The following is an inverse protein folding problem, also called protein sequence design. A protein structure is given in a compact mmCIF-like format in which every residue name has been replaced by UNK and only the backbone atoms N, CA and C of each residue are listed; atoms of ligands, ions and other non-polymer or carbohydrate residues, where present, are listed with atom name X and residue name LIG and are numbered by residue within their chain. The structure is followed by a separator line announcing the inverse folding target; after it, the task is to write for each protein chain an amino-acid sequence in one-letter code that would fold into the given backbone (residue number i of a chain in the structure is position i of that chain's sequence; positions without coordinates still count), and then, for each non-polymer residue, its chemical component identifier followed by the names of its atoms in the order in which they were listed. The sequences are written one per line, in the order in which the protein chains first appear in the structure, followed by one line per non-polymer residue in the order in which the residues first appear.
data_IF_963810923613
#
_entry.id   IF_963810923613
#
_cell.length_a   1.000
_cell.length_b   1.000
_cell.length_c   1.000
_cell.angle_alpha   90.00
_cell.angle_beta   90.00
_cell.angle_gamma   90.00
#
_symmetry.space_group_name_H-M   'P 1'
#
loop_
_entity.id
_entity.type
_entity.pdbx_description
1 polymer ?
#
# COMPACT_ATOMS: atom_id res chain seq x y z
N UNK A 1 6.76 -12.63 -16.14
CA UNK A 1 5.60 -13.23 -15.31
C UNK A 1 6.48 -15.02 -15.24
N UNK A 2 6.35 -15.30 -14.26
CA UNK A 2 7.00 -16.74 -13.92
C UNK A 2 5.71 -17.60 -14.59
N UNK A 3 6.13 -18.76 -15.59
CA UNK A 3 5.19 -19.78 -16.31
C UNK A 3 3.88 -20.23 -15.51
N UNK A 4 4.27 -20.04 -13.72
CA UNK A 4 3.24 -20.77 -13.34
C UNK A 4 2.12 -19.22 -12.67
N UNK A 5 2.85 -18.31 -13.02
CA UNK A 5 2.16 -17.01 -12.27
C UNK A 5 1.81 -16.59 -10.74
N UNK A 6 3.40 -17.16 -10.30
CA UNK A 6 3.89 -16.66 -8.75
C UNK A 6 4.43 -15.83 -8.22
N UNK A 7 4.07 -14.69 -7.91
CA UNK A 7 5.51 -14.15 -7.44
C UNK A 7 6.74 -14.49 -7.06
N UNK A 8 7.93 -13.29 -6.83
CA UNK A 8 9.12 -14.10 -6.94
C UNK A 8 9.74 -13.58 -5.08
N UNK A 9 10.07 -14.53 -4.10
CA UNK A 9 11.02 -13.93 -3.61
C UNK A 9 11.98 -13.96 -3.23
N UNK A 10 12.57 -12.95 -2.78
CA UNK A 10 14.16 -12.41 -2.58
C UNK A 10 14.61 -12.54 -1.17
N UNK A 11 15.53 -13.41 -0.85
CA UNK A 11 15.48 -13.23 0.48
C UNK A 11 17.34 -13.05 0.76
N UNK A 12 18.18 -13.15 1.98
CA UNK A 12 19.65 -13.42 2.20
C UNK A 12 19.45 -14.49 1.92
N UNK A 13 21.05 -15.02 1.75
CA UNK A 13 21.34 -16.51 1.61
C UNK A 13 20.69 -17.45 2.73
N UNK A 14 20.81 -18.38 2.75
CA UNK A 14 20.35 -19.55 3.71
C UNK A 14 19.40 -19.20 4.60
N UNK A 15 18.34 -18.40 4.26
CA UNK A 15 16.87 -17.70 4.60
C UNK A 15 15.93 -17.71 4.41
N UNK A 16 14.81 -17.58 5.14
CA UNK A 16 13.33 -17.64 4.72
C UNK A 16 12.62 -16.44 4.75
N UNK A 17 13.35 -16.12 5.92
CA UNK A 17 12.65 -14.55 6.22
C UNK A 17 13.85 -13.76 7.04
N UNK A 18 14.54 -12.11 6.58
CA UNK A 18 13.20 -11.45 5.99
C UNK A 18 13.49 -11.62 4.28
N UNK A 19 12.25 -11.37 3.85
CA UNK A 19 12.42 -11.99 2.50
C UNK A 19 11.79 -10.22 1.77
N UNK A 20 12.03 -10.12 0.18
CA UNK A 20 11.19 -8.91 -0.28
C UNK A 20 10.63 -9.54 -1.14
N UNK A 21 8.86 -9.58 -1.56
CA UNK A 21 7.97 -10.46 -2.52
C UNK A 21 8.01 -8.91 -3.75
N UNK A 22 8.50 -9.58 -5.02
CA UNK A 22 8.66 -9.14 -6.24
C UNK A 22 7.88 -9.70 -7.33
N UNK A 23 6.74 -7.95 -7.39
CA UNK A 23 5.25 -8.70 -8.12
C UNK A 23 5.21 -8.43 -9.76
N UNK A 24 5.23 -8.56 -10.85
CA UNK A 24 5.15 -8.24 -11.64
C UNK A 24 3.94 -7.29 -11.55
N UNK A 25 3.69 -6.35 -12.61
CA UNK A 25 2.33 -5.26 -12.85
C UNK A 25 1.27 -6.10 -13.37
N UNK A 26 0.08 -5.99 -13.46
CA UNK A 26 -0.95 -6.90 -13.62
C UNK A 26 -2.43 -6.24 -13.90
N UNK A 27 -2.48 -5.05 -13.20
CA UNK A 27 -3.29 -4.02 -13.25
C UNK A 27 -3.36 -2.65 -13.12
N UNK A 28 -4.58 -2.11 -13.61
CA UNK A 28 -4.14 -0.41 -13.09
C UNK A 28 -4.28 0.08 -11.83
N UNK A 29 -4.18 -0.75 -10.47
CA UNK A 29 -3.79 -0.48 -9.16
C UNK A 29 -2.05 -0.81 -9.38
N UNK A 30 -1.83 -1.52 -9.84
CA UNK A 30 -0.06 -1.65 -9.86
C UNK A 30 0.31 -0.53 -11.03
N UNK A 31 0.02 0.07 -11.82
CA UNK A 31 0.31 0.97 -12.84
C UNK A 31 0.12 1.95 -11.68
N UNK A 32 -0.54 2.71 -11.11
CA UNK A 32 -1.67 3.47 -10.31
C UNK A 32 -0.02 3.88 -9.07
N UNK A 33 -0.26 3.01 -8.88
CA UNK A 33 1.05 2.31 -7.54
C UNK A 33 2.56 3.01 -8.15
N UNK A 34 2.62 3.01 -9.22
CA UNK A 34 4.25 2.89 -9.96
C UNK A 34 4.17 4.50 -10.63
N UNK A 35 3.07 4.97 -11.25
CA UNK A 35 3.45 6.17 -11.41
C UNK A 35 3.46 7.52 -10.33
N UNK A 36 2.57 6.93 -9.31
CA UNK A 36 2.48 8.00 -8.46
C UNK A 36 3.08 8.03 -7.51
N UNK A 37 4.43 7.04 -8.02
CA UNK A 37 5.52 6.70 -6.20
C UNK A 37 5.85 8.08 -5.94
N UNK A 38 5.83 8.34 -4.41
CA UNK A 38 6.83 9.25 -4.05
C UNK A 38 7.93 8.55 -3.41
N UNK A 39 9.18 9.41 -2.88
CA UNK A 39 10.11 9.13 -2.57
C UNK A 39 10.15 8.76 -0.86
N UNK A 40 10.16 7.51 -0.29
CA UNK A 40 11.03 7.25 0.82
C UNK A 40 12.48 7.81 1.27
N UNK A 41 12.72 8.11 2.36
CA UNK A 41 14.77 8.14 2.60
C UNK A 41 14.40 7.32 3.98
N UNK A 42 15.02 6.21 3.56
CA UNK A 42 15.47 5.22 4.77
C UNK A 42 17.21 5.03 5.16
N UNK A 43 17.47 5.05 6.32
CA UNK A 43 19.46 4.71 6.14
C UNK A 43 19.91 5.80 5.18
N UNK A 44 19.19 6.59 5.01
CA UNK A 44 20.39 7.58 4.09
C UNK A 44 19.65 6.79 2.72
N UNK A 45 19.14 6.13 2.31
CA UNK A 45 18.50 5.91 0.91
C UNK A 45 17.63 5.95 0.28
N UNK A 46 16.69 6.41 -0.69
CA UNK A 46 15.75 6.71 -1.45
C UNK A 46 15.08 5.39 -1.71
N UNK A 47 14.22 5.39 -1.77
CA UNK A 47 13.19 3.57 -2.12
C UNK A 47 11.89 4.45 -2.30
N UNK A 48 11.76 4.18 -3.71
CA UNK A 48 10.38 4.59 -4.16
C UNK A 48 9.55 3.86 -3.24
N UNK A 49 8.12 4.53 -3.33
CA UNK A 49 6.93 3.93 -2.37
C UNK A 49 5.62 4.39 -3.06
N UNK A 50 4.64 4.00 -3.16
CA UNK A 50 3.22 4.27 -3.51
C UNK A 50 2.80 5.26 -2.95
N UNK A 51 1.75 5.98 -3.40
CA UNK A 51 1.08 7.34 -2.74
C UNK A 51 0.43 6.83 -1.36
N UNK A 52 0.63 7.32 -0.06
CA UNK A 52 0.03 6.49 1.09
C UNK A 52 -1.60 6.91 1.07
N UNK A 53 -2.01 7.66 0.25
CA UNK A 53 -3.59 7.62 -0.01
C UNK A 53 -3.83 6.46 -0.78
N UNK A 54 -3.16 5.65 -1.81
CA UNK A 54 -3.68 4.42 -2.21
C UNK A 54 -3.37 3.03 -1.28
N UNK A 55 -2.43 2.98 -0.36
CA UNK A 55 -1.54 2.07 0.20
C UNK A 55 -3.11 1.91 1.58
N UNK A 56 -3.10 3.32 2.21
CA UNK A 56 -4.23 3.49 3.32
C UNK A 56 -5.96 2.28 2.37
N UNK A 57 -6.30 3.15 1.12
CA UNK A 57 -7.10 2.56 0.61
C UNK A 57 -7.45 1.23 0.34
N UNK A 58 -6.29 0.84 -0.18
CA UNK A 58 -6.17 -0.95 -0.35
C UNK A 58 -5.66 -1.88 0.71
N UNK A 59 -5.44 -1.17 2.22
CA UNK A 59 -5.68 -1.89 3.38
C UNK A 59 -6.83 -2.10 3.83
N UNK A 60 -7.67 -1.14 3.65
CA UNK A 60 -8.94 -1.25 4.02
C UNK A 60 -9.57 -2.22 2.88
N UNK A 61 -9.37 -2.15 1.48
CA UNK A 61 -9.78 -3.51 0.65
C UNK A 61 -9.49 -5.00 1.14
N UNK A 62 -8.69 -4.88 1.75
CA UNK A 62 -7.96 -6.35 2.42
C UNK A 62 -8.67 -6.33 3.59
N UNK A 63 -8.77 -5.72 4.47
CA UNK A 63 -10.33 -5.95 5.17
C UNK A 63 -9.67 -7.01 6.45
N UNK A 64 -8.26 -7.54 6.61
CA UNK A 64 -8.15 -8.44 7.43
C UNK A 64 -7.26 -7.80 8.69
N UNK A 65 -7.72 -8.13 9.72
CA UNK A 65 -7.13 -7.49 11.25
C UNK A 65 -5.90 -6.23 11.16
N UNK A 66 -4.48 -7.33 10.61
CA UNK A 66 -3.28 -6.04 10.33
C UNK A 66 -3.59 -5.65 9.49
N UNK A 67 -4.26 -5.58 8.56
CA UNK A 67 -4.86 -4.64 7.42
C UNK A 67 -4.90 -3.02 8.27
N UNK A 68 -6.18 -3.42 8.63
CA UNK A 68 -7.25 -2.51 9.15
C UNK A 68 -6.20 -1.98 10.42
N UNK A 69 -5.69 -2.56 11.27
CA UNK A 69 -4.36 -2.00 11.98
C UNK A 69 -3.46 -0.69 11.45
N UNK A 70 -2.61 -1.39 10.04
CA UNK A 70 -1.73 -0.89 9.49
C UNK A 70 -2.63 0.50 8.73
N UNK A 71 -3.87 0.09 8.43
CA UNK A 71 -4.62 1.42 7.71
C UNK A 71 -5.02 2.41 8.68
N UNK A 72 -5.34 2.45 10.40
CA UNK A 72 -5.50 3.17 11.06
C UNK A 72 -3.70 4.02 11.60
N UNK A 73 -3.13 3.05 11.58
CA UNK A 73 -1.15 3.76 11.41
C UNK A 73 -1.26 4.91 10.82
N UNK A 74 -1.34 4.62 9.34
CA UNK A 74 -1.15 5.23 8.24
C UNK A 74 -1.72 6.22 7.81
N UNK A 75 -3.16 6.24 7.85
CA UNK A 75 -3.99 7.64 8.06
C UNK A 75 -3.69 8.37 9.29
N UNK A 76 -3.32 8.34 10.24
CA UNK A 76 -3.16 8.70 11.29
C UNK A 76 -1.54 9.93 10.82
N UNK A 77 -0.48 9.06 10.45
CA UNK A 77 0.38 9.73 9.81
C UNK A 77 0.02 10.60 7.85
N UNK A 78 -0.82 10.32 7.41
CA UNK A 78 -1.24 11.25 6.86
C UNK A 78 -2.31 12.25 6.57
N UNK A 79 -3.07 12.31 7.65
CA UNK A 79 -3.92 13.42 7.87
C UNK A 79 -2.68 14.86 8.65
N UNK A 80 -1.75 14.74 8.79
CA UNK A 80 -0.39 15.17 9.05
C UNK A 80 0.20 16.09 7.99
N UNK A 81 -0.20 15.24 6.43
CA UNK A 81 0.28 15.68 5.18
C UNK A 81 -0.69 16.38 4.36
N UNK A 82 -2.28 16.90 4.59
CA UNK A 82 -3.09 17.46 4.01
C UNK A 82 -3.49 16.84 2.56
N UNK A 83 -3.32 15.97 1.97
CA UNK A 83 -3.89 15.51 1.22
C UNK A 83 -4.91 14.48 1.22
N UNK A 84 -6.69 14.92 1.57
CA UNK A 84 -7.73 14.35 1.92
C UNK A 84 -8.30 13.80 0.27
N UNK A 85 -8.22 14.71 -0.64
CA UNK A 85 -9.01 14.63 -1.95
C UNK A 85 -8.02 13.52 -2.64
N UNK A 86 -6.95 12.97 -2.55
CA UNK A 86 -6.81 12.01 -2.98
C UNK A 86 -7.16 10.47 -2.68
N UNK A 87 -7.17 10.45 -1.34
CA UNK A 87 -7.82 9.40 -0.63
C UNK A 87 -8.81 8.60 -1.23
N UNK A 88 -9.98 9.51 -0.80
CA UNK A 88 -11.22 9.90 -1.42
C UNK A 88 -11.60 8.91 -2.88
N UNK A 89 -10.50 9.22 -3.87
CA UNK A 89 -10.63 8.92 -5.06
C UNK A 89 -10.64 7.23 -4.87
N UNK A 90 -9.60 6.69 -4.51
CA UNK A 90 -9.04 5.35 -4.28
C UNK A 90 -10.05 4.77 -3.47
N UNK A 91 -10.94 5.21 -2.01
CA UNK A 91 -12.21 4.59 -1.22
C UNK A 91 -12.84 4.37 -2.23
N UNK A 92 -13.68 5.45 -3.49
CA UNK A 92 -14.47 5.24 -4.20
C UNK A 92 -14.54 3.90 -5.12
N UNK A 93 -12.82 3.77 -5.77
CA UNK A 93 -12.64 3.22 -6.80
C UNK A 93 -12.51 1.74 -6.02
N UNK A 94 -12.41 1.59 -4.89
CA UNK A 94 -12.00 0.10 -4.70
C UNK A 94 -13.59 0.05 -3.46
N UNK A 95 -14.55 0.42 -3.04
CA UNK A 95 -15.57 0.02 -2.93
C UNK A 95 -15.48 -0.28 -0.91
N UNK A 96 -14.51 0.69 -1.04
CA UNK A 96 -14.70 0.53 0.89
C UNK A 96 -14.67 1.80 2.04
N UNK A 97 -15.82 2.63 1.24
CA UNK A 97 -16.20 3.75 1.84
C UNK A 97 -16.78 3.38 2.61
N UNK A 98 -17.42 2.27 3.27
CA UNK A 98 -17.81 1.67 4.60
C UNK A 98 -16.44 1.61 5.86
N UNK A 99 -15.33 1.51 5.50
CA UNK A 99 -14.57 0.75 5.71
C UNK A 99 -13.61 2.26 6.29
N UNK A 100 -13.51 3.02 5.55
CA UNK A 100 -13.40 4.35 5.09
C UNK A 100 -14.07 5.37 6.56
N UNK A 101 -15.13 5.29 6.70
CA UNK A 101 -15.87 6.13 7.40
C UNK A 101 -15.53 5.67 8.93
N UNK A 102 -15.41 4.15 8.96
CA UNK A 102 -15.11 3.58 10.50
C UNK A 102 -13.84 4.07 10.80
N UNK A 103 -13.05 4.21 9.85
CA UNK A 103 -11.80 4.55 10.05
C UNK A 103 -11.70 6.06 10.01
N UNK A 104 -12.28 7.12 9.70
CA UNK A 104 -12.56 7.93 10.51
C UNK A 104 -13.02 8.54 11.85
N UNK A 105 -13.08 7.73 12.01
CA UNK A 105 -14.02 7.84 13.59
C UNK A 105 -12.81 6.95 14.79
N UNK A 106 -12.07 6.18 14.27
CA UNK A 106 -11.21 5.68 15.34
C UNK A 106 -10.13 6.51 15.92
#
# INVERSE_FOLDING_TARGET
MLDSGDNIWVSPADQVTPHLEVKFVRDDLDDAFLENATTARIGGKTIPRGPLALQIAYKLYLGAQKDLEDAVHLYTLFEQTHSVFRLEEWVTRLDVEAEYERLKRA
#
